data_IF_466469780637
#
_entry.id   IF_466469780637
#
_cell.length_a   1.000
_cell.length_b   1.000
_cell.length_c   1.000
_cell.angle_alpha   90.00
_cell.angle_beta   90.00
_cell.angle_gamma   90.00
#
_symmetry.space_group_name_H-M   'P 1'
#
loop_
_entity.id
_entity.type
_entity.pdbx_description
1 polymer ?
#
# COMPACT_ATOMS: atom_id res chain seq x y z
N UNK A 1 3.10 -12.45 16.47
CA UNK A 1 2.44 -10.81 16.78
C UNK A 1 3.25 -10.19 15.50
N UNK A 2 2.36 -9.53 14.49
CA UNK A 2 3.85 -8.38 14.06
C UNK A 2 3.38 -7.08 14.22
N UNK A 3 4.40 -6.82 15.34
CA UNK A 3 4.49 -5.73 15.84
C UNK A 3 4.59 -4.61 15.02
N UNK A 4 3.68 -3.46 14.68
CA UNK A 4 3.84 -2.39 13.58
C UNK A 4 5.09 -1.53 14.68
N UNK A 5 5.52 -0.75 13.80
CA UNK A 5 6.51 0.44 14.31
C UNK A 5 5.58 1.48 14.92
N UNK A 6 5.80 1.60 15.97
CA UNK A 6 5.18 2.99 16.89
C UNK A 6 4.73 3.81 16.06
N UNK A 7 5.41 4.50 14.90
CA UNK A 7 5.10 5.17 14.37
C UNK A 7 3.82 5.05 12.62
N UNK A 8 3.27 3.59 12.46
CA UNK A 8 2.68 3.22 11.71
C UNK A 8 1.69 2.74 12.14
N UNK A 9 0.39 3.51 11.82
CA UNK A 9 -0.93 2.93 12.16
C UNK A 9 -1.02 1.66 11.03
N UNK A 10 -1.45 0.50 11.89
CA UNK A 10 -1.35 -0.74 11.38
C UNK A 10 -2.34 -0.88 10.07
N UNK A 11 -2.13 -0.98 9.04
CA UNK A 11 -3.60 -1.43 8.07
C UNK A 11 -3.68 -2.81 8.08
N UNK A 12 -4.87 -2.72 8.37
CA UNK A 12 -6.57 -3.63 8.25
C UNK A 12 -6.31 -4.90 6.97
N UNK A 13 -6.29 -5.77 7.28
CA UNK A 13 -6.13 -6.50 5.99
C UNK A 13 -7.69 -6.27 5.23
N UNK A 14 -7.92 -5.96 3.98
CA UNK A 14 -8.74 -5.83 3.21
C UNK A 14 -9.34 -4.19 2.94
N UNK A 15 -8.36 -3.24 3.97
CA UNK A 15 -8.53 -2.21 3.66
C UNK A 15 -8.84 -0.95 2.48
N UNK A 16 -9.53 -0.48 2.09
CA UNK A 16 -8.96 0.16 0.89
C UNK A 16 -8.26 1.29 1.68
N UNK A 17 -7.28 1.41 0.57
CA UNK A 17 -6.12 2.60 0.83
C UNK A 17 -6.05 3.82 -0.95
N UNK A 18 -6.16 4.49 -0.28
CA UNK A 18 -5.31 5.72 -1.59
C UNK A 18 -3.64 5.89 -1.46
N UNK A 19 -3.09 5.97 -2.61
CA UNK A 19 -1.60 5.99 -2.92
C UNK A 19 -1.21 6.48 -3.74
N UNK A 20 -0.06 7.38 -3.95
CA UNK A 20 0.44 8.37 -4.62
C UNK A 20 1.94 7.46 -5.43
N UNK A 21 1.70 7.27 -6.15
CA UNK A 21 3.31 6.47 -7.22
C UNK A 21 3.52 6.97 -8.37
N UNK A 22 4.57 7.92 -8.62
CA UNK A 22 5.27 8.70 -10.10
C UNK A 22 4.18 9.73 -10.09
N UNK A 23 3.58 10.90 -8.73
CA UNK A 23 2.66 11.43 -9.54
C UNK A 23 1.48 11.23 -9.71
N UNK A 24 1.01 9.86 -10.12
CA UNK A 24 -0.08 9.19 -10.10
C UNK A 24 -0.75 8.94 -9.01
N UNK A 25 -2.03 9.00 -9.15
CA UNK A 25 -2.97 8.86 -7.48
C UNK A 25 -3.47 7.66 -8.03
N UNK A 26 -3.52 6.36 -7.40
CA UNK A 26 -3.84 4.83 -7.42
C UNK A 26 -4.99 4.55 -5.84
N UNK A 27 -5.82 3.96 -5.77
CA UNK A 27 -6.72 3.12 -5.05
C UNK A 27 -5.70 1.58 -5.05
N UNK A 28 -5.98 0.99 -3.83
CA UNK A 28 -5.58 -0.84 -3.78
C UNK A 28 -6.42 -0.87 -2.73
N UNK A 29 -6.34 -2.10 -1.90
CA UNK A 29 -6.29 -2.99 -1.11
C UNK A 29 -5.12 -3.48 -0.37
N UNK A 30 -5.48 -3.66 0.97
CA UNK A 30 -4.21 -4.10 1.51
C UNK A 30 -4.28 -5.52 1.96
N UNK A 31 -3.57 -6.19 0.85
CA UNK A 31 -3.42 -7.88 0.79
C UNK A 31 -2.90 -8.32 2.36
N UNK A 32 -1.74 -7.86 2.61
CA UNK A 32 -1.16 -7.83 3.76
C UNK A 32 0.00 -6.98 4.61
N UNK A 33 -0.29 -7.31 6.22
CA UNK A 33 0.14 -6.45 6.69
C UNK A 33 1.78 -6.79 7.12
N UNK A 34 3.04 -6.17 7.06
CA UNK A 34 4.11 -6.54 7.48
C UNK A 34 4.38 -5.35 8.87
N UNK A 35 5.95 -5.68 9.18
CA UNK A 35 6.20 -5.35 10.19
C UNK A 35 6.32 -3.47 10.19
N UNK A 36 6.97 -3.01 9.30
CA UNK A 36 7.08 -1.91 8.73
C UNK A 36 6.55 -1.49 7.24
N UNK A 37 5.77 -2.42 6.73
CA UNK A 37 5.21 -1.67 5.69
C UNK A 37 3.87 -2.41 5.55
N UNK A 38 3.27 -2.50 4.21
CA UNK A 38 1.97 -3.18 3.96
C UNK A 38 2.14 -3.69 2.07
N UNK A 39 1.54 -4.70 2.08
CA UNK A 39 1.17 -5.02 0.23
C UNK A 39 -0.06 -4.63 -0.25
N UNK A 40 -0.46 -3.98 -1.00
CA UNK A 40 -1.09 -3.59 -1.48
C UNK A 40 -1.90 -3.89 -2.96
N UNK A 41 -2.65 -4.86 -2.96
CA UNK A 41 -3.41 -5.19 -4.45
C UNK A 41 -4.00 -3.82 -5.16
N UNK A 42 -3.74 -3.23 -6.35
CA UNK A 42 -4.49 -2.18 -7.06
C UNK A 42 -5.83 -2.96 -7.15
N UNK A 43 -6.76 -1.68 -6.75
CA UNK A 43 -8.12 -1.38 -7.69
C UNK A 43 -8.10 -2.47 -8.63
N UNK A 44 -9.20 -2.72 -9.59
CA UNK A 44 -9.89 -3.15 -11.02
C UNK A 44 -9.75 -2.25 -11.70
N UNK A 45 -10.04 -1.30 -11.43
CA UNK A 45 -10.40 0.22 -12.21
C UNK A 45 -8.46 0.71 -12.92
N UNK A 46 -7.83 -0.20 -11.74
CA UNK A 46 -6.00 0.11 -12.40
C UNK A 46 -5.21 -0.86 -13.00
N UNK A 47 -5.89 -2.23 -13.21
CA UNK A 47 -5.30 -3.51 -13.60
C UNK A 47 -4.81 -3.13 -15.15
N UNK A 48 -5.35 -1.97 -15.90
CA UNK A 48 -4.96 -1.76 -17.09
C UNK A 48 -3.36 -1.10 -17.60
N UNK A 49 -3.46 -0.23 -16.19
CA UNK A 49 -2.39 0.47 -16.07
C UNK A 49 -0.96 0.56 -16.46
N UNK A 50 -0.25 0.68 -17.11
CA UNK A 50 1.39 1.07 -17.31
C UNK A 50 1.58 0.35 -15.84
N UNK A 51 1.60 1.46 -15.16
CA UNK A 51 2.48 1.48 -14.00
C UNK A 51 1.59 0.06 -12.69
N UNK A 52 0.40 -0.37 -12.72
CA UNK A 52 0.15 -1.19 -12.26
C UNK A 52 0.34 -3.03 -12.78
N UNK A 53 0.38 -2.45 -14.16
CA UNK A 53 1.06 -4.46 -14.99
C UNK A 53 2.82 -4.05 -14.78
N UNK A 54 3.36 -2.91 -14.92
CA UNK A 54 5.04 -2.98 -14.39
C UNK A 54 5.25 -3.97 -12.84
N UNK A 55 4.21 -2.94 -12.14
CA UNK A 55 4.20 -3.79 -10.72
C UNK A 55 3.63 -5.07 -9.98
N UNK A 56 3.12 -5.45 -11.43
CA UNK A 56 2.76 -6.86 -11.34
C UNK A 56 1.42 -6.90 -10.08
N UNK A 57 0.88 -5.60 -10.28
CA UNK A 57 -0.58 -5.52 -9.46
C UNK A 57 -0.06 -5.26 -7.73
N UNK A 58 0.95 -5.05 -7.50
CA UNK A 58 1.51 -5.61 -5.82
C UNK A 58 2.48 -3.78 -5.62
N UNK A 59 2.29 -3.23 -4.66
CA UNK A 59 3.00 -2.19 -3.97
C UNK A 59 3.16 -2.60 -2.92
N UNK A 60 4.41 -2.21 -2.22
CA UNK A 60 4.92 -2.49 -0.67
C UNK A 60 5.28 -0.89 -0.38
N UNK A 61 4.19 -0.72 0.73
CA UNK A 61 4.27 0.88 1.26
C UNK A 61 5.06 0.37 2.47
N UNK A 62 6.62 1.38 2.52
CA UNK A 62 6.98 1.44 4.06
C UNK A 62 6.56 2.69 4.78
N UNK A 63 6.38 2.48 6.12
CA UNK A 63 5.89 3.55 7.03
C UNK A 63 6.88 4.26 7.50
N UNK A 64 8.45 3.66 7.46
CA UNK A 64 9.33 4.33 7.74
C UNK A 64 9.85 5.28 7.39
N UNK A 65 9.09 5.95 6.32
CA UNK A 65 8.79 7.37 5.91
C UNK A 65 7.51 8.42 5.94
N UNK A 66 6.77 7.55 7.01
CA UNK A 66 5.07 8.63 7.41
C UNK A 66 5.90 8.69 8.39
N UNK A 67 5.46 9.90 8.49
CA UNK A 67 5.35 10.94 9.49
C UNK A 67 4.57 11.32 10.24
N UNK A 68 3.70 11.04 11.87
CA UNK A 68 2.85 11.83 12.21
C UNK A 68 2.33 12.95 11.94
N UNK A 69 1.71 13.65 11.30
CA UNK A 69 0.86 14.89 11.35
C UNK A 69 0.76 15.69 12.73
#
# INVERSE_FOLDING_TARGET
>A
MIEVSELGTPFVKNTHVAFVFHRHHFKGKIEKQLRNSAIIDFDNDYKESSTALELKQKVVISYSKMKLA
#
